data_IF_700483506522
#
_entry.id   IF_700483506522
#
_cell.length_a   1.000
_cell.length_b   1.000
_cell.length_c   1.000
_cell.angle_alpha   90.00
_cell.angle_beta   90.00
_cell.angle_gamma   90.00
#
_symmetry.space_group_name_H-M   'P 1'
#
loop_
_entity.id
_entity.type
_entity.pdbx_description
1 polymer ?
#
# COMPACT_ATOMS: atom_id res chain seq x y z
N UNK A 1 28.23 -7.56 5.19
CA UNK A 1 27.97 -7.82 6.07
C UNK A 1 26.28 -6.94 6.29
N UNK A 2 25.13 -7.16 5.72
CA UNK A 2 24.09 -6.35 6.28
C UNK A 2 23.84 -6.46 7.56
N UNK A 3 23.77 -5.11 8.39
CA UNK A 3 23.04 -5.81 10.03
C UNK A 3 21.89 -5.76 9.69
N UNK A 4 21.89 -6.72 10.38
CA UNK A 4 19.61 -6.72 11.01
C UNK A 4 19.31 -6.05 11.81
N UNK A 5 18.09 -5.27 11.57
CA UNK A 5 17.97 -4.37 12.64
C UNK A 5 17.83 -5.02 13.61
N UNK A 6 18.12 -3.53 14.46
CA UNK A 6 17.67 -3.91 16.16
C UNK A 6 15.87 -3.86 16.15
N UNK A 7 15.56 -4.19 17.87
CA UNK A 7 14.65 -4.24 17.80
C UNK A 7 13.71 -2.79 17.97
N UNK A 8 14.61 -1.43 18.24
CA UNK A 8 14.63 -0.42 18.10
C UNK A 8 14.09 0.17 16.68
N UNK A 9 14.90 -0.13 15.69
CA UNK A 9 14.62 -0.06 14.00
C UNK A 9 13.32 -0.73 13.97
N UNK A 10 13.12 -1.77 14.49
CA UNK A 10 11.74 -2.80 14.02
C UNK A 10 10.37 -1.80 14.81
N UNK A 11 10.50 -1.24 15.74
CA UNK A 11 9.56 -0.79 16.55
C UNK A 11 9.46 0.61 16.01
N UNK A 12 10.42 1.80 15.58
CA UNK A 12 10.37 3.02 14.99
C UNK A 12 9.50 2.92 13.79
N UNK A 13 10.29 1.69 12.51
CA UNK A 13 9.24 1.24 11.55
C UNK A 13 7.57 1.07 11.73
N UNK A 14 7.45 0.35 12.50
CA UNK A 14 6.05 0.10 12.92
C UNK A 14 5.32 1.23 13.47
N UNK A 15 5.65 1.92 13.89
CA UNK A 15 5.20 3.44 14.39
C UNK A 15 5.26 4.05 13.12
N UNK A 16 5.87 4.02 11.88
CA UNK A 16 5.62 4.61 10.86
C UNK A 16 4.38 4.20 9.65
N UNK A 17 4.54 3.00 9.78
CA UNK A 17 4.26 2.34 8.83
C UNK A 17 2.45 3.05 8.69
N UNK A 18 1.65 3.31 9.69
CA UNK A 18 0.58 3.55 9.59
C UNK A 18 0.42 5.27 9.11
N UNK A 19 1.41 5.52 8.62
CA UNK A 19 1.55 7.69 8.49
C UNK A 19 1.67 7.56 7.37
N UNK A 20 2.25 6.55 6.68
CA UNK A 20 2.93 6.40 5.24
C UNK A 20 2.15 5.70 4.41
N UNK A 21 1.83 4.67 5.10
CA UNK A 21 0.65 3.25 4.13
C UNK A 21 0.16 3.82 2.72
N UNK A 22 -0.94 4.85 3.26
CA UNK A 22 -1.72 5.65 1.81
C UNK A 22 -0.73 6.70 0.88
N UNK A 23 -0.47 7.13 1.49
CA UNK A 23 0.89 7.87 0.36
C UNK A 23 1.74 6.47 -0.49
N UNK A 24 2.16 5.27 0.09
CA UNK A 24 2.65 4.33 -0.61
C UNK A 24 1.81 3.75 -1.38
N UNK A 25 0.11 3.28 -0.90
CA UNK A 25 -0.78 2.50 -1.47
C UNK A 25 -0.75 3.26 -3.04
N UNK A 26 -1.54 4.60 -3.00
CA UNK A 26 -1.97 5.50 -3.57
C UNK A 26 -0.38 5.54 -4.47
N UNK A 27 0.54 6.00 -4.61
CA UNK A 27 1.57 6.13 -5.27
C UNK A 27 1.52 5.14 -6.01
N UNK A 28 2.00 3.97 -5.76
CA UNK A 28 1.85 2.74 -6.34
C UNK A 28 0.74 2.62 -7.57
N UNK A 29 -0.20 2.05 -6.73
CA UNK A 29 -2.09 2.14 -7.45
C UNK A 29 -1.76 3.20 -8.87
N UNK A 30 -1.60 4.50 -8.46
CA UNK A 30 -1.24 5.36 -9.15
C UNK A 30 -0.24 5.08 -10.44
N UNK A 31 0.67 4.54 -10.32
CA UNK A 31 1.84 4.21 -11.03
C UNK A 31 1.27 2.74 -12.10
N UNK A 32 0.55 2.19 -11.19
CA UNK A 32 0.49 0.72 -12.07
C UNK A 32 -0.62 0.86 -12.84
N UNK A 33 -1.75 1.75 -12.65
CA UNK A 33 -2.85 2.05 -13.32
C UNK A 33 -2.34 3.09 -14.63
N UNK A 34 -0.63 3.65 -14.33
CA UNK A 34 -0.30 4.26 -15.76
C UNK A 34 0.22 3.43 -16.62
N UNK A 35 0.16 2.25 -16.00
CA UNK A 35 1.29 1.34 -17.14
C UNK A 35 -0.04 -0.28 -17.40
N UNK A 36 -0.92 0.21 -17.00
CA UNK A 36 -2.16 -0.86 -16.95
C UNK A 36 -2.35 -0.90 -18.78
N UNK A 37 -2.29 -2.11 -19.09
CA UNK A 37 -2.85 -2.32 -21.04
C UNK A 37 -4.14 -1.71 -20.91
N UNK A 38 -4.98 -2.47 -20.09
CA UNK A 38 -5.98 -2.57 -19.92
C UNK A 38 -7.36 -1.82 -18.45
N UNK A 39 -7.92 -1.75 -18.32
CA UNK A 39 -8.76 -1.82 -17.04
C UNK A 39 -10.08 -3.24 -16.95
N UNK A 40 -9.66 -4.25 -17.15
CA UNK A 40 -10.31 -5.63 -17.61
C UNK A 40 -10.06 -5.77 -15.94
N UNK A 41 -10.82 -6.71 -15.49
CA UNK A 41 -10.53 -7.42 -14.41
C UNK A 41 -9.41 -7.97 -13.84
N UNK A 42 -9.69 -9.29 -14.91
CA UNK A 42 -8.03 -10.00 -15.23
C UNK A 42 -6.90 -8.77 -15.19
N UNK A 43 -6.47 -7.86 -15.99
CA UNK A 43 -5.47 -6.96 -16.05
C UNK A 43 -5.44 -5.92 -14.63
N UNK A 44 -6.00 -5.83 -14.37
CA UNK A 44 -5.88 -5.17 -12.66
C UNK A 44 -5.29 -6.02 -11.75
N UNK A 45 -6.22 -7.06 -11.72
CA UNK A 45 -5.78 -8.16 -10.92
C UNK A 45 -4.20 -8.57 -11.16
N UNK A 46 -3.71 -9.11 -12.32
CA UNK A 46 -1.98 -8.92 -12.42
C UNK A 46 -1.18 -8.13 -12.33
N UNK A 47 -1.72 -7.02 -12.51
CA UNK A 47 -0.82 -5.57 -12.46
C UNK A 47 -0.94 -5.64 -10.90
N UNK A 48 -1.83 -5.65 -9.70
CA UNK A 48 -1.91 -5.87 -8.58
C UNK A 48 -1.47 -6.83 -8.16
N UNK A 49 -1.08 -7.85 -8.49
CA UNK A 49 -0.65 -9.19 -8.07
C UNK A 49 1.35 -8.99 -7.92
N UNK A 50 1.37 -7.93 -9.27
CA UNK A 50 3.09 -7.82 -9.09
C UNK A 50 3.69 -9.25 -9.39
N UNK A 51 2.97 -9.99 -10.54
CA UNK A 51 3.30 -11.39 -10.85
C UNK A 51 4.01 -11.44 -12.18
N UNK A 52 4.22 -10.34 -13.05
CA UNK A 52 4.74 -10.41 -14.72
C UNK A 52 5.89 -10.67 -14.09
N UNK A 53 5.86 -11.53 -15.71
CA UNK A 53 6.79 -12.27 -16.14
C UNK A 53 8.09 -11.25 -16.14
N UNK A 54 9.28 -11.96 -15.79
CA UNK A 54 10.44 -11.78 -16.43
C UNK A 54 11.22 -11.77 -17.65
N UNK A 55 11.65 -11.19 -18.01
CA UNK A 55 12.47 -12.31 -19.47
C UNK A 55 14.03 -12.38 -18.89
N UNK A 56 14.12 -13.85 -19.02
CA UNK A 56 15.11 -14.61 -19.01
C UNK A 56 16.46 -13.73 -19.14
N UNK A 57 17.46 -13.35 -18.57
CA UNK A 57 18.92 -12.58 -18.95
C UNK A 57 19.90 -13.51 -19.93
N UNK A 58 19.76 -14.72 -19.24
CA UNK A 58 20.37 -15.68 -19.32
C UNK A 58 21.88 -15.98 -18.14
N UNK A 59 21.67 -15.21 -17.33
CA UNK A 59 22.41 -15.55 -15.52
C UNK A 59 21.43 -15.92 -14.77
N UNK A 60 22.01 -17.24 -14.77
CA UNK A 60 21.41 -18.17 -13.67
C UNK A 60 20.61 -17.68 -12.47
N UNK A 61 21.97 -17.00 -11.37
CA UNK A 61 21.77 -15.77 -10.55
C UNK A 61 20.53 -14.90 -10.58
N UNK A 62 20.72 -14.14 -11.81
CA UNK A 62 20.56 -12.79 -11.70
C UNK A 62 18.53 -13.28 -12.02
N UNK A 63 18.41 -14.38 -12.80
CA UNK A 63 17.06 -15.13 -13.63
C UNK A 63 16.50 -15.40 -11.62
N UNK A 64 17.47 -16.02 -10.86
CA UNK A 64 16.49 -16.67 -9.76
C UNK A 64 16.16 -15.43 -9.07
N UNK A 65 17.03 -14.42 -8.74
CA UNK A 65 16.84 -13.20 -7.92
C UNK A 65 15.33 -12.59 -8.64
N UNK A 66 15.41 -12.61 -9.73
CA UNK A 66 14.44 -11.64 -10.31
C UNK A 66 12.86 -12.67 -10.43
N UNK A 67 13.28 -13.61 -9.77
CA UNK A 67 12.02 -14.82 -9.88
C UNK A 67 11.30 -14.75 -8.46
N UNK A 68 12.05 -14.07 -7.54
CA UNK A 68 11.66 -13.57 -6.06
C UNK A 68 10.95 -12.32 -6.51
N UNK A 69 11.34 -11.23 -7.03
CA UNK A 69 10.98 -10.07 -7.50
C UNK A 69 9.21 -10.05 -7.35
N UNK A 70 8.22 -10.71 -6.79
CA UNK A 70 6.41 -10.58 -7.04
C UNK A 70 6.22 -9.73 -6.20
N UNK A 71 4.90 -9.37 -6.15
CA UNK A 71 4.05 -8.53 -5.20
C UNK A 71 4.44 -7.41 -4.68
N UNK A 72 4.11 -7.21 -3.18
CA UNK A 72 5.06 -6.18 -2.98
C UNK A 72 6.47 -5.69 -2.83
N UNK A 73 7.18 -6.72 -3.27
CA UNK A 73 8.74 -6.53 -3.43
C UNK A 73 8.89 -5.96 -4.43
N UNK A 74 8.06 -6.80 -5.51
CA UNK A 74 8.32 -5.71 -6.81
C UNK A 74 8.13 -4.73 -7.03
N UNK A 75 6.26 -4.15 -6.37
CA UNK A 75 6.19 -2.90 -5.89
C UNK A 75 6.90 -2.11 -5.78
N UNK A 76 7.18 -2.24 -4.02
CA UNK A 76 7.71 -0.80 -3.59
C UNK A 76 9.24 -0.89 -4.67
N UNK A 77 9.97 -1.66 -4.94
CA UNK A 77 11.56 -0.94 -5.86
C UNK A 77 11.14 -0.75 -7.20
N UNK A 78 9.86 -0.96 -7.81
CA UNK A 78 9.99 -0.43 -9.17
C UNK A 78 9.08 0.67 -9.32
N UNK A 79 7.92 0.57 -8.34
CA UNK A 79 7.11 2.03 -7.98
C UNK A 79 7.85 3.39 -7.42
N UNK A 80 8.33 2.81 -6.37
CA UNK A 80 8.92 4.10 -5.66
C UNK A 80 10.36 3.93 -5.52
N UNK A 81 11.14 2.83 -5.15
CA UNK A 81 12.60 3.24 -5.22
C UNK A 81 13.16 3.69 -6.56
N UNK A 82 12.93 2.95 -7.44
CA UNK A 82 13.03 3.25 -9.03
C UNK A 82 13.55 4.37 -9.35
N UNK A 83 11.65 5.00 -8.91
CA UNK A 83 11.06 6.01 -9.07
C UNK A 83 11.81 7.44 -8.38
N UNK A 84 13.01 7.03 -7.66
CA UNK A 84 13.18 8.28 -6.66
C UNK A 84 12.58 8.68 -5.35
N UNK A 85 11.57 7.38 -5.13
CA UNK A 85 10.47 8.13 -3.77
C UNK A 85 11.72 7.57 -2.31
N UNK A 86 11.45 8.34 -1.23
CA UNK A 86 12.39 8.42 0.03
C UNK A 86 11.66 8.44 1.10
N UNK A 87 11.67 7.89 2.10
CA UNK A 87 11.18 9.00 3.22
C UNK A 87 12.04 10.05 4.02
N UNK A 88 11.07 10.98 3.99
CA UNK A 88 11.44 12.11 4.90
C UNK A 88 10.73 12.35 5.59
N UNK A 89 11.19 13.64 6.51
CA UNK A 89 10.44 14.46 7.76
C UNK A 89 9.82 15.47 6.87
N UNK A 90 8.43 15.55 6.88
CA UNK A 90 7.64 16.87 5.80
C UNK A 90 7.41 17.94 6.59
N UNK A 91 7.87 18.85 6.44
CA UNK A 91 7.85 20.30 6.92
C UNK A 91 6.65 20.87 5.91
N UNK A 92 5.46 20.14 5.52
CA UNK A 92 4.64 20.16 4.53
C UNK A 92 3.33 20.80 5.93
N UNK A 93 2.74 21.42 5.98
CA UNK A 93 1.71 22.49 6.55
C UNK A 93 0.18 21.09 6.23
N UNK A 94 -0.12 19.93 5.94
CA UNK A 94 -0.96 19.58 5.73
C UNK A 94 -2.09 19.15 6.53
N UNK A 95 -3.02 19.82 6.71
CA UNK A 95 -4.54 19.76 7.66
C UNK A 95 -4.41 18.46 7.86
N UNK A 96 -4.29 17.89 9.23
CA UNK A 96 -3.70 16.42 10.01
C UNK A 96 -2.70 15.82 9.89
N UNK A 97 -1.84 16.59 9.75
CA UNK A 97 -0.48 16.25 9.78
C UNK A 97 0.19 17.21 10.35
N UNK A 98 1.32 16.87 11.25
CA UNK A 98 2.36 17.42 12.27
C UNK A 98 3.48 17.58 11.59
N UNK A 99 4.27 18.63 11.78
CA UNK A 99 4.96 19.34 10.44
C UNK A 99 6.38 18.33 10.52
N UNK A 100 6.31 17.01 11.94
CA UNK A 100 7.32 16.54 11.86
C UNK A 100 6.87 14.90 11.58
N UNK A 101 5.52 14.55 11.05
CA UNK A 101 5.96 13.46 9.91
C UNK A 101 6.39 13.29 9.13
N UNK A 102 6.55 11.68 8.74
CA UNK A 102 7.11 11.15 7.95
C UNK A 102 6.52 11.01 6.68
N UNK A 103 6.80 11.13 5.74
CA UNK A 103 6.02 11.53 4.36
C UNK A 103 7.18 10.59 2.79
N UNK A 104 6.14 10.41 2.27
CA UNK A 104 6.58 10.24 1.08
C UNK A 104 7.07 11.18 0.01
N UNK A 105 9.25 11.65 -0.16
CA UNK A 105 9.30 12.46 -0.89
C UNK A 105 9.85 11.91 -2.17
N UNK A 106 9.51 12.53 -3.21
CA UNK A 106 10.20 12.39 -5.13
C UNK A 106 12.08 13.42 -4.72
N UNK A 107 12.49 12.11 -5.22
CA UNK A 107 13.54 12.71 -5.59
C UNK A 107 13.86 13.71 -6.86
N UNK A 108 14.44 14.14 -7.27
CA UNK A 108 14.69 14.74 -8.91
C UNK A 108 15.18 14.21 -9.46
N UNK A 109 16.17 13.32 -9.03
CA UNK A 109 17.26 12.20 -9.55
C UNK A 109 16.63 10.81 -9.03
N UNK A 110 16.38 9.83 -9.89
CA UNK A 110 16.06 8.12 -9.63
C UNK A 110 17.70 7.55 -9.42
N UNK A 111 17.49 6.50 -8.30
CA UNK A 111 19.00 6.40 -7.78
C UNK A 111 19.43 5.47 -8.64
N UNK A 112 20.97 5.04 -8.60
CA UNK A 112 21.43 3.68 -9.37
C UNK A 112 21.08 2.42 -8.30
N UNK A 113 21.21 1.43 -9.52
CA UNK A 113 21.23 0.32 -9.38
C UNK A 113 21.98 0.01 -7.39
N UNK A 114 23.06 0.40 -7.26
CA UNK A 114 23.52 -0.07 -6.36
C UNK A 114 22.41 0.82 -4.94
N UNK A 115 22.28 1.88 -5.63
CA UNK A 115 21.42 2.73 -4.33
C UNK A 115 20.08 2.18 -3.75
N UNK A 116 19.58 1.43 -4.94
CA UNK A 116 17.82 1.22 -5.09
C UNK A 116 18.34 -0.08 -4.08
N UNK A 117 19.34 -1.32 -4.54
CA UNK A 117 19.89 -2.33 -3.52
C UNK A 117 20.24 -2.04 -2.61
N UNK A 118 20.43 -1.22 -2.12
CA UNK A 118 20.99 -1.14 -0.29
C UNK A 118 20.54 -0.57 0.45
N UNK A 119 20.33 -1.81 1.67
CA UNK A 119 19.03 -2.05 2.49
C UNK A 119 19.59 -0.83 3.29
N UNK A 120 18.05 -0.06 3.48
CA UNK A 120 17.66 1.14 4.49
C UNK A 120 16.46 1.30 5.15
N UNK A 121 15.85 1.09 6.33
CA UNK A 121 15.32 0.97 7.03
C UNK A 121 13.83 1.42 6.47
N UNK A 122 13.77 2.61 6.29
CA UNK A 122 12.77 3.16 5.47
C UNK A 122 12.09 2.17 4.01
N UNK A 123 12.94 1.47 3.49
CA UNK A 123 12.74 0.55 2.58
C UNK A 123 11.82 -0.78 2.53
N UNK A 124 11.88 -0.62 3.85
CA UNK A 124 11.50 -1.53 4.79
C UNK A 124 9.77 -0.91 5.86
N UNK A 125 9.91 0.27 5.35
CA UNK A 125 8.51 0.93 6.02
C UNK A 125 7.56 0.63 4.66
N UNK A 126 8.08 1.40 3.65
CA UNK A 126 7.52 0.85 2.35
C UNK A 126 6.91 -0.38 2.05
N UNK A 127 7.94 -1.55 2.03
CA UNK A 127 7.68 -2.55 1.31
C UNK A 127 6.67 -3.02 2.64
N UNK A 128 6.60 -2.91 4.14
CA UNK A 128 5.75 -3.66 4.75
C UNK A 128 4.00 -2.69 5.10
N UNK A 129 4.48 -1.51 4.42
CA UNK A 129 2.99 -0.26 3.95
C UNK A 129 2.45 -1.04 2.58
N UNK A 130 3.11 -1.02 1.80
CA UNK A 130 2.31 -1.77 0.56
C UNK A 130 1.62 -3.04 0.65
N UNK A 131 2.17 -4.39 1.42
CA UNK A 131 1.72 -5.55 2.48
C UNK A 131 0.78 -4.77 3.11
N UNK A 132 0.49 -4.49 4.28
CA UNK A 132 -0.73 -3.95 4.63
C UNK A 132 -1.46 -2.91 4.26
N UNK A 133 -1.49 -3.08 2.76
CA UNK A 133 -2.43 -2.33 1.64
C UNK A 133 -2.72 -2.92 0.53
N UNK A 134 -2.19 -2.46 -0.55
CA UNK A 134 -2.37 -3.67 -1.79
C UNK A 134 -1.62 -5.06 -1.79
N UNK A 135 -1.00 -5.37 -0.78
CA UNK A 135 -0.31 -7.17 -0.66
C UNK A 135 -1.79 -8.01 0.17
N UNK A 136 -2.34 -7.24 1.00
CA UNK A 136 -3.50 -7.67 1.92
C UNK A 136 -5.22 -7.28 1.49
N UNK A 137 -5.06 -6.21 0.32
CA UNK A 137 -6.40 -5.81 -0.08
C UNK A 137 -6.47 -6.03 -1.68
N UNK A 138 -5.65 -6.70 -2.35
CA UNK A 138 -5.43 -6.46 -3.73
C UNK A 138 -6.93 -6.78 -4.49
N UNK A 139 -7.85 -7.98 -4.33
CA UNK A 139 -9.08 -8.30 -4.74
C UNK A 139 -10.30 -6.92 -4.35
N UNK A 140 -10.28 -6.67 -3.46
CA UNK A 140 -11.33 -5.78 -3.01
C UNK A 140 -11.34 -3.92 -3.63
N UNK A 141 -9.58 -4.43 -4.26
CA UNK A 141 -9.38 -2.94 -4.80
C UNK A 141 -9.45 -3.19 -6.28
N UNK A 142 -9.48 -4.81 -6.83
CA UNK A 142 -9.90 -4.84 -8.04
C UNK A 142 -11.54 -4.16 -8.27
N UNK A 143 -12.65 -4.55 -7.24
CA UNK A 143 -13.79 -4.72 -7.49
C UNK A 143 -13.73 -3.34 -7.33
N UNK A 144 -13.50 -2.28 -6.45
CA UNK A 144 -13.56 -1.29 -6.65
C UNK A 144 -13.09 0.26 -7.58
N UNK A 145 -12.06 -0.82 -7.95
CA UNK A 145 -11.52 -0.01 -9.45
C UNK A 145 -12.54 -0.13 -10.05
N UNK A 146 -13.02 -1.68 -11.33
CA UNK A 146 -13.89 -1.88 -11.73
C UNK A 146 -15.33 -1.06 -11.50
N UNK A 147 -15.79 -0.70 -10.31
CA UNK A 147 -16.99 -0.06 -10.31
C UNK A 147 -16.78 1.50 -10.84
N UNK A 148 -15.68 1.55 -10.27
CA UNK A 148 -15.49 3.47 -10.53
C UNK A 148 -14.69 3.40 -12.27
N UNK A 149 -14.58 2.50 -12.65
CA UNK A 149 -13.75 2.72 -13.83
C UNK A 149 -14.97 2.55 -15.18
N UNK A 150 -16.48 1.51 -14.96
CA UNK A 150 -17.34 1.38 -15.09
C UNK A 150 -18.22 2.46 -16.56
N UNK A 151 -17.89 2.46 -17.86
CA UNK A 151 -18.48 3.20 -18.58
C UNK A 151 -17.44 4.64 -18.64
N UNK A 152 -16.46 4.57 -18.15
CA UNK A 152 -15.46 5.65 -17.79
C UNK A 152 -14.31 5.27 -18.49
N UNK A 153 -13.23 6.19 -19.39
CA UNK A 153 -11.90 6.47 -20.03
C UNK A 153 -11.25 6.74 -19.24
N UNK A 154 -10.09 6.31 -19.10
CA UNK A 154 -8.91 6.92 -18.27
C UNK A 154 -8.82 8.60 -18.29
N UNK A 155 -8.97 8.95 -19.69
CA UNK A 155 -8.80 10.48 -19.55
C UNK A 155 -9.68 11.14 -19.08
N UNK A 156 -10.81 10.34 -18.49
CA UNK A 156 -11.79 11.03 -17.70
C UNK A 156 -12.21 11.15 -16.26
N UNK A 157 -10.99 10.10 -16.03
CA UNK A 157 -10.39 10.00 -14.62
C UNK A 157 -9.45 10.45 -14.36
N UNK A 158 -9.94 11.40 -13.16
CA UNK A 158 -8.30 11.83 -11.98
C UNK A 158 -7.77 10.45 -11.27
N UNK A 159 -7.04 9.67 -12.47
CA UNK A 159 -5.98 8.87 -11.62
C UNK A 159 -5.60 8.90 -10.49
N UNK A 160 -4.53 9.93 -10.03
CA UNK A 160 -4.44 10.08 -8.49
C UNK A 160 -5.27 9.90 -7.61
N UNK A 161 -6.62 11.00 -8.02
CA UNK A 161 -7.57 11.08 -6.81
C UNK A 161 -8.77 9.91 -6.93
N UNK A 162 -8.63 9.09 -7.88
CA UNK A 162 -8.77 7.63 -7.53
C UNK A 162 -7.74 6.56 -7.24
N UNK A 163 -6.92 6.65 -7.04
CA UNK A 163 -5.82 5.84 -6.41
C UNK A 163 -6.11 6.28 -4.89
N UNK A 164 -5.95 7.39 -4.89
CA UNK A 164 -6.39 7.80 -3.43
C UNK A 164 -7.53 7.18 -2.60
N UNK A 165 -8.33 7.51 -3.15
CA UNK A 165 -10.14 6.93 -2.72
C UNK A 165 -9.67 5.30 -2.52
N UNK A 166 -9.31 4.28 -3.71
CA UNK A 166 -9.40 3.42 -3.40
C UNK A 166 -8.51 2.79 -2.33
N UNK A 167 -7.63 3.23 -2.07
CA UNK A 167 -6.77 2.77 -0.90
C UNK A 167 -7.34 3.20 0.39
N UNK A 168 -7.72 4.67 0.34
CA UNK A 168 -8.51 5.17 1.89
C UNK A 168 -10.04 4.17 2.20
N UNK A 169 -10.38 3.73 1.30
CA UNK A 169 -11.39 2.64 1.30
C UNK A 169 -11.38 1.32 1.39
N UNK A 170 -10.63 0.44 0.56
CA UNK A 170 -10.13 -0.85 0.75
C UNK A 170 -9.36 -0.72 2.06
N UNK A 171 -7.52 -0.13 2.32
CA UNK A 171 -6.86 -0.51 2.90
C UNK A 171 -7.21 0.85 4.33
N UNK A 172 -8.38 1.14 4.45
CA UNK A 172 -8.55 1.68 5.41
C UNK A 172 -7.53 2.61 6.07
N UNK A 173 -7.65 3.47 4.99
CA UNK A 173 -6.19 4.54 5.01
C UNK A 173 -6.66 5.96 5.99
N UNK A 174 -7.75 6.34 6.30
CA UNK A 174 -7.76 7.49 6.79
C UNK A 174 -8.50 6.86 8.00
N UNK A 175 -8.86 6.24 8.81
CA UNK A 175 -9.82 5.76 10.01
C UNK A 175 -8.80 6.10 11.17
N UNK A 176 -7.17 6.35 11.08
CA UNK A 176 -6.68 6.41 12.49
C UNK A 176 -6.44 8.33 12.31
N UNK A 177 -7.14 9.15 12.10
CA UNK A 177 -6.90 9.89 12.01
C UNK A 177 -8.16 10.57 12.76
N UNK A 178 -9.12 10.18 12.37
CA UNK A 178 -10.11 10.48 12.70
C UNK A 178 -11.30 9.62 13.70
N UNK A 179 -10.28 9.43 14.73
CA UNK A 179 -10.68 8.89 16.38
C UNK A 179 -12.32 9.66 16.88
N UNK A 180 -13.30 9.89 16.13
CA UNK A 180 -14.61 10.73 16.74
C UNK A 180 -15.73 9.08 16.80
N UNK A 181 -15.78 8.66 17.76
CA UNK A 181 -16.76 7.91 18.45
C UNK A 181 -18.34 7.88 17.53
N UNK A 182 -18.26 7.06 16.74
CA UNK A 182 -19.91 6.32 16.70
C UNK A 182 -20.15 5.54 17.36
N UNK A 183 -20.64 5.87 17.97
CA UNK A 183 -21.44 4.91 19.53
C UNK A 183 -22.49 4.17 18.38
N UNK A 184 -22.08 3.23 18.00
CA UNK A 184 -22.58 1.83 17.74
C UNK A 184 -23.65 1.83 18.60
N UNK A 185 -25.39 2.06 18.72
CA UNK A 185 -26.16 1.25 19.81
C UNK A 185 -26.57 -0.27 19.44
N UNK A 186 -25.66 -1.06 20.27
CA UNK A 186 -25.81 -2.28 20.50
C UNK A 186 -26.91 -2.58 21.21
N UNK A 187 -28.11 -2.75 20.46
CA UNK A 187 -29.06 -3.73 20.99
C UNK A 187 -29.22 -4.83 22.05
N UNK A 188 -29.78 -3.78 23.34
CA UNK A 188 -30.50 -5.13 24.15
C UNK A 188 -31.44 -6.04 23.95
N UNK A 189 -30.56 -7.22 24.13
CA UNK A 189 -30.95 -8.50 23.86
C UNK A 189 -31.93 -9.17 25.15
N UNK A 190 -33.28 -8.88 24.62
CA UNK A 190 -33.91 -9.60 26.03
C UNK A 190 -33.64 -10.95 26.33
N UNK A 191 -33.52 -10.70 27.62
CA UNK A 191 -33.41 -12.35 28.44
C UNK A 191 -34.84 -13.04 28.05
N UNK A 192 -35.13 -14.30 28.01
CA UNK A 192 -36.31 -14.89 28.33
C UNK A 192 -35.75 -15.51 29.37
N UNK A 193 -36.87 -15.18 30.32
CA UNK A 193 -36.75 -16.40 31.90
C UNK A 193 -37.13 -18.11 31.26
N UNK A 194 -36.10 -18.40 31.93
CA UNK A 194 -36.54 -20.16 31.65
C UNK A 194 -37.90 -20.27 33.09
N UNK A 195 -38.97 -21.01 32.40
CA UNK A 195 -39.87 -21.40 33.53
C UNK A 195 -38.97 -22.59 33.97
N UNK A 196 -38.84 -22.98 35.32
CA UNK A 196 -38.88 -23.47 36.51
C UNK A 196 -40.35 -24.76 36.06
N UNK A 197 -39.47 -26.33 36.06
CA UNK A 197 -40.85 -26.94 35.80
C UNK A 197 -40.57 -27.89 37.46
N UNK A 198 -41.33 -27.59 38.66
CA UNK A 198 -41.16 -28.61 39.89
C UNK A 198 -42.59 -29.42 39.85
N UNK A 199 -42.40 -30.65 39.93
CA UNK A 199 -43.27 -32.03 40.54
C UNK A 199 -44.38 -32.25 39.32
#
# INVERSE_FOLDING_TARGET
MEKMPDESEKDEALSVIPKVRCDVCATILNSLLSKARSFSEDDLADALEGNADHELTGDTVRDRMLSHKKGCNKHFKDELISEGYALRQCREVVEGRSDSDPCLWRAPDRPNQNAADTYELWKEIFFYSCEQSIGSHRDAMVEVLMERLEGRSLAEVNRTALSREVCEVTARCGAGAKGKKTKGEHQAKAKKPKAKGEL
#
